data_IF_030023939443
#
_entry.id   IF_030023939443
#
_cell.length_a   1.000
_cell.length_b   1.000
_cell.length_c   1.000
_cell.angle_alpha   90.00
_cell.angle_beta   90.00
_cell.angle_gamma   90.00
#
_symmetry.space_group_name_H-M   'P 1'
#
loop_
_entity.id
_entity.type
_entity.pdbx_description
1 polymer ?
#
# COMPACT_ATOMS: atom_id res chain seq x y z
N UNK A 1 -15.76 7.20 35.22
CA UNK A 1 -14.38 7.25 35.34
C UNK A 1 -14.71 6.55 33.95
N UNK A 2 -14.15 7.16 32.86
CA UNK A 2 -13.90 7.19 31.10
C UNK A 2 -12.88 6.24 30.75
N UNK A 3 -13.27 5.01 30.77
CA UNK A 3 -12.22 3.49 30.94
C UNK A 3 -11.58 3.85 29.27
N UNK A 4 -10.11 3.91 29.03
CA UNK A 4 -9.42 3.84 27.85
C UNK A 4 -9.40 2.63 27.15
N UNK A 5 -9.83 2.33 25.63
CA UNK A 5 -9.71 1.15 25.00
C UNK A 5 -8.88 1.41 24.04
N UNK A 6 -7.34 0.61 23.89
CA UNK A 6 -6.79 -0.01 22.55
C UNK A 6 -7.36 -0.33 21.73
N UNK A 7 -7.32 0.16 20.31
CA UNK A 7 -8.14 -0.16 18.86
C UNK A 7 -7.08 -0.30 17.96
N UNK A 8 -6.90 -1.19 16.87
CA UNK A 8 -6.53 -2.15 16.21
C UNK A 8 -6.70 -1.29 14.87
N UNK A 9 -6.08 -0.72 14.21
CA UNK A 9 -6.20 0.50 13.34
C UNK A 9 -5.34 -0.32 11.91
N UNK A 10 -5.78 -0.88 11.36
CA UNK A 10 -5.04 -1.80 10.54
C UNK A 10 -5.20 -1.39 8.82
N UNK A 11 -4.20 -1.02 8.10
CA UNK A 11 -4.23 -0.66 6.57
C UNK A 11 -5.14 -1.99 5.60
N UNK A 12 -5.94 -1.16 5.22
CA UNK A 12 -6.73 -1.79 3.81
C UNK A 12 -5.85 -2.47 3.22
N UNK A 13 -5.34 -3.45 2.08
CA UNK A 13 -4.88 -3.20 1.22
C UNK A 13 -5.41 -2.82 -0.38
N UNK A 14 -4.40 -2.05 -0.94
CA UNK A 14 -4.61 -1.46 -1.83
C UNK A 14 -4.95 -1.98 -3.41
N UNK A 15 -5.47 -1.88 -4.12
CA UNK A 15 -5.44 -2.64 -5.63
C UNK A 15 -4.31 -2.66 -6.38
N UNK A 16 -3.20 -1.67 -6.33
CA UNK A 16 -2.48 -2.07 -6.86
C UNK A 16 -0.87 -2.39 -5.97
N UNK A 17 -1.31 -3.40 -5.32
CA UNK A 17 -0.32 -4.21 -4.89
C UNK A 17 0.70 -4.96 -5.76
N UNK A 18 1.83 -4.90 -5.41
CA UNK A 18 3.10 -5.32 -6.17
C UNK A 18 3.85 -5.94 -5.44
N UNK A 19 5.13 -6.35 -6.15
CA UNK A 19 6.15 -6.91 -5.53
C UNK A 19 7.28 -6.23 -6.44
N UNK A 20 7.52 -4.86 -5.78
CA UNK A 20 8.84 -4.16 -6.89
C UNK A 20 9.73 -4.19 -6.65
N UNK A 21 10.02 -4.53 -5.00
CA UNK A 21 11.58 -4.81 -4.89
C UNK A 21 12.13 -3.47 -4.56
N UNK A 22 11.72 -2.42 -3.82
CA UNK A 22 11.86 -1.19 -3.45
C UNK A 22 12.69 -0.62 -2.11
N UNK A 23 12.25 -1.97 -1.21
CA UNK A 23 13.14 -1.73 0.07
C UNK A 23 14.27 -2.62 0.28
N UNK A 24 15.20 -1.93 0.40
CA UNK A 24 16.58 -2.04 0.47
C UNK A 24 16.46 -2.37 1.53
N UNK A 25 17.37 -3.74 2.27
CA UNK A 25 17.31 -4.24 3.75
C UNK A 25 16.32 -5.15 4.08
N UNK A 26 14.97 -4.54 3.07
CA UNK A 26 14.02 -5.84 3.51
C UNK A 26 13.99 -6.88 2.76
N UNK A 27 14.36 -8.02 3.14
CA UNK A 27 14.84 -9.45 2.32
C UNK A 27 13.52 -9.73 1.81
N UNK A 28 12.33 -9.82 2.22
CA UNK A 28 11.26 -10.27 1.98
C UNK A 28 10.41 -9.40 0.34
N UNK A 29 10.69 -8.35 0.58
CA UNK A 29 10.60 -7.72 -0.84
C UNK A 29 11.37 -7.48 -1.76
N UNK A 30 13.11 -8.17 -1.47
CA UNK A 30 13.77 -7.85 -1.93
C UNK A 30 13.51 -9.41 -2.67
N UNK A 31 13.48 -10.45 -2.03
CA UNK A 31 13.28 -12.30 -2.74
C UNK A 31 12.04 -12.25 -3.38
N UNK A 32 10.92 -11.74 -3.29
CA UNK A 32 9.97 -11.62 -4.08
C UNK A 32 9.53 -10.65 -5.58
N UNK A 33 10.88 -9.90 -6.16
CA UNK A 33 10.68 -8.74 -6.43
C UNK A 33 9.94 -9.87 -8.36
N UNK A 34 9.25 -9.21 -9.13
CA UNK A 34 8.82 -9.52 -10.14
C UNK A 34 7.80 -10.37 -9.89
N UNK A 35 7.59 -11.33 -9.02
CA UNK A 35 6.16 -12.20 -8.83
C UNK A 35 5.01 -11.76 -8.68
N UNK A 36 4.44 -12.21 -9.66
CA UNK A 36 2.70 -12.24 -9.47
C UNK A 36 2.43 -12.12 -8.60
N UNK A 37 1.33 -10.36 -7.99
CA UNK A 37 0.56 -10.54 -6.89
C UNK A 37 -0.92 -10.53 -6.94
N UNK A 38 -1.61 -10.96 -6.05
CA UNK A 38 -3.22 -11.45 -5.52
C UNK A 38 -3.55 -9.78 -5.17
N UNK A 39 -3.80 -8.60 -5.02
CA UNK A 39 -4.26 -7.57 -4.85
C UNK A 39 -5.95 -7.80 -3.83
N UNK A 40 -6.61 -8.68 -4.44
CA UNK A 40 -7.68 -9.35 -3.72
C UNK A 40 -7.56 -9.58 -2.49
N UNK A 41 -6.82 -11.16 -3.44
CA UNK A 41 -6.29 -11.71 -2.15
C UNK A 41 -5.61 -11.38 -0.44
N UNK A 42 -4.78 -10.47 -0.86
CA UNK A 42 -4.07 -9.87 -0.29
C UNK A 42 -5.29 -8.86 0.94
N UNK A 43 -6.16 -8.09 0.38
CA UNK A 43 -7.47 -7.35 1.03
C UNK A 43 -7.89 -8.72 1.65
N UNK A 44 -8.35 -9.90 0.78
CA UNK A 44 -9.26 -10.63 1.77
C UNK A 44 -8.40 -11.32 2.90
N UNK A 45 -7.40 -11.89 2.81
CA UNK A 45 -6.41 -12.25 3.95
C UNK A 45 -6.25 -11.12 5.10
N UNK A 46 -5.79 -9.70 4.85
CA UNK A 46 -6.42 -8.53 5.60
C UNK A 46 -7.44 -8.69 6.65
N UNK A 47 -8.45 -8.43 5.57
CA UNK A 47 -10.38 -8.73 6.29
C UNK A 47 -10.21 -9.49 6.89
N UNK A 48 -9.89 -11.26 6.42
CA UNK A 48 -10.33 -11.98 7.53
C UNK A 48 -9.78 -11.89 9.33
N UNK A 49 -8.39 -11.53 9.35
CA UNK A 49 -7.64 -11.03 10.25
C UNK A 49 -8.12 -10.06 10.81
N UNK A 50 -8.73 -9.24 10.60
CA UNK A 50 -9.08 -8.29 11.32
C UNK A 50 -10.47 -8.77 11.88
N UNK A 51 -11.52 -9.24 11.15
CA UNK A 51 -12.84 -9.14 11.28
C UNK A 51 -12.71 -11.01 12.94
N UNK A 52 -11.35 -11.60 12.41
CA UNK A 52 -11.04 -12.79 13.66
C UNK A 52 -10.90 -11.57 15.16
N UNK A 53 -10.03 -10.94 14.67
CA UNK A 53 -9.92 -10.17 16.08
C UNK A 53 -10.96 -9.27 16.84
N UNK A 54 -12.10 -8.66 15.90
CA UNK A 54 -13.09 -8.39 16.40
C UNK A 54 -14.21 -9.04 16.77
N UNK A 55 -14.30 -10.37 16.21
CA UNK A 55 -15.42 -11.15 16.46
C UNK A 55 -14.79 -11.80 18.18
N UNK A 56 -13.51 -11.54 18.46
CA UNK A 56 -13.10 -12.19 19.92
C UNK A 56 -13.23 -10.83 20.92
N UNK A 57 -13.18 -10.01 20.38
CA UNK A 57 -13.53 -8.87 21.34
C UNK A 57 -12.84 -7.68 21.37
N UNK A 58 -11.75 -7.63 20.57
CA UNK A 58 -10.84 -6.62 20.15
C UNK A 58 -11.09 -5.74 19.42
N UNK A 59 -11.37 -4.24 20.11
CA UNK A 59 -11.21 -3.41 19.47
C UNK A 59 -10.54 -2.90 17.64
N UNK A 60 -11.29 -2.69 16.67
CA UNK A 60 -10.70 -3.27 15.57
C UNK A 60 -11.42 -2.27 14.80
N UNK A 61 -10.80 -1.30 13.60
CA UNK A 61 -10.79 -0.45 13.04
C UNK A 61 -10.16 -0.89 11.25
N UNK A 62 -10.44 0.39 10.34
CA UNK A 62 -9.85 0.03 9.11
C UNK A 62 -9.33 1.02 8.75
N UNK A 63 -7.96 1.42 8.25
CA UNK A 63 -7.32 2.64 7.52
C UNK A 63 -7.68 2.30 6.06
N UNK A 64 -8.30 3.30 5.08
CA UNK A 64 -8.55 3.10 3.56
C UNK A 64 -7.04 2.87 2.74
N UNK A 65 -6.84 2.25 1.74
CA UNK A 65 -5.55 2.34 0.88
C UNK A 65 -5.74 4.04 0.49
N UNK A 66 -4.55 4.26 -0.14
CA UNK A 66 -4.18 5.99 -0.72
C UNK A 66 -4.41 5.73 -2.03
N UNK A 67 -4.67 6.81 -2.46
CA UNK A 67 -5.05 6.83 -4.22
C UNK A 67 -4.05 6.21 -4.56
N UNK A 68 -3.68 5.24 -5.74
CA UNK A 68 -2.79 4.70 -6.32
C UNK A 68 -3.07 4.78 -8.08
N UNK A 69 -2.39 4.99 -9.09
CA UNK A 69 -1.32 5.52 -8.74
C UNK A 69 -0.63 6.79 -8.56
N UNK A 70 0.10 7.49 -7.86
CA UNK A 70 0.04 8.54 -7.30
C UNK A 70 0.93 9.65 -8.52
N UNK A 71 -0.44 10.25 -9.29
CA UNK A 71 0.11 11.45 -10.13
C UNK A 71 0.68 12.59 -9.66
N UNK A 72 0.42 12.74 -8.57
CA UNK A 72 1.44 14.08 -7.86
C UNK A 72 2.75 13.92 -7.61
N UNK A 73 3.55 12.62 -7.44
CA UNK A 73 4.66 12.10 -7.33
C UNK A 73 5.03 12.19 -8.68
N UNK A 74 4.16 11.84 -9.75
CA UNK A 74 5.35 11.37 -11.37
C UNK A 74 4.70 13.07 -11.86
N UNK A 75 3.92 13.76 -11.86
CA UNK A 75 4.06 15.25 -12.50
C UNK A 75 4.98 16.10 -11.49
N UNK A 76 5.30 16.07 -10.53
CA UNK A 76 6.43 16.56 -9.41
C UNK A 76 7.63 16.58 -10.00
N UNK A 77 8.14 15.50 -10.39
CA UNK A 77 9.38 15.01 -10.68
C UNK A 77 9.54 14.97 -12.40
N UNK A 78 8.58 15.76 -13.20
CA UNK A 78 8.93 15.80 -14.24
C UNK A 78 7.93 15.67 -15.43
N UNK A 79 7.10 14.38 -15.08
CA UNK A 79 6.03 13.60 -16.32
C UNK A 79 4.65 15.08 -16.09
N UNK A 80 4.71 15.05 -17.60
CA UNK A 80 3.59 16.13 -17.66
C UNK A 80 2.89 15.41 -19.09
N UNK A 81 1.66 15.81 -19.31
CA UNK A 81 0.22 15.74 -20.72
C UNK A 81 -0.75 15.34 -19.68
N UNK A 82 -1.67 14.50 -19.91
CA UNK A 82 -2.44 13.68 -20.12
C UNK A 82 -1.77 12.89 -18.83
N UNK A 83 -2.86 11.91 -18.10
CA UNK A 83 -2.48 10.97 -17.23
C UNK A 83 -1.93 9.56 -17.94
N UNK A 84 -2.95 9.34 -19.00
CA UNK A 84 -2.30 8.23 -20.09
C UNK A 84 -0.50 9.04 -20.68
N UNK A 85 -0.56 10.53 -20.87
CA UNK A 85 1.09 10.28 -21.08
C UNK A 85 2.05 10.38 -20.07
N UNK A 86 1.54 10.50 -19.00
CA UNK A 86 2.21 10.63 -17.65
C UNK A 86 2.60 9.08 -17.40
N UNK A 87 1.50 8.18 -17.89
CA UNK A 87 1.94 6.81 -17.33
C UNK A 87 3.13 6.11 -18.65
N UNK A 88 2.53 6.65 -19.88
CA UNK A 88 3.79 6.11 -20.89
C UNK A 88 4.55 6.33 -21.04
N UNK A 89 4.85 7.40 -20.58
CA UNK A 89 6.40 8.34 -20.22
C UNK A 89 6.97 7.48 -19.32
N UNK A 90 6.47 7.57 -18.22
CA UNK A 90 6.94 7.19 -16.96
C UNK A 90 7.23 5.71 -16.99
N UNK A 91 6.47 4.88 -17.66
CA UNK A 91 6.79 2.95 -17.85
C UNK A 91 8.48 3.48 -19.31
N UNK A 92 8.32 4.15 -19.97
CA UNK A 92 9.84 4.15 -20.86
C UNK A 92 10.73 4.61 -20.27
N UNK A 93 10.71 5.87 -19.27
CA UNK A 93 12.06 6.92 -19.35
C UNK A 93 11.91 6.11 -17.78
N UNK A 94 11.52 6.02 -16.65
CA UNK A 94 12.13 5.66 -15.41
C UNK A 94 10.56 4.48 -14.57
N UNK A 95 10.52 2.97 -15.22
CA UNK A 95 10.00 1.96 -14.59
C UNK A 95 9.93 1.38 -13.11
N UNK A 96 10.87 1.82 -12.64
CA UNK A 96 10.93 1.90 -10.94
C UNK A 96 10.41 2.78 -10.32
N UNK A 97 10.31 3.94 -10.86
CA UNK A 97 9.58 5.38 -9.98
C UNK A 97 8.03 5.24 -10.69
N UNK A 98 7.79 4.20 -11.31
CA UNK A 98 6.14 3.66 -11.94
C UNK A 98 5.87 3.30 -10.78
N UNK A 99 6.68 2.11 -10.45
CA UNK A 99 6.46 1.14 -9.26
C UNK A 99 5.93 1.60 -8.27
N UNK A 100 7.20 2.84 -7.65
CA UNK A 100 7.41 3.38 -6.59
C UNK A 100 5.74 4.03 -6.60
N UNK A 101 5.27 4.76 -7.74
CA UNK A 101 4.05 5.48 -8.02
C UNK A 101 2.69 4.23 -7.65
N UNK A 102 2.82 3.12 -7.92
CA UNK A 102 1.83 2.44 -8.23
C UNK A 102 1.80 1.46 -6.37
N UNK A 103 2.84 2.09 -5.40
CA UNK A 103 2.83 0.92 -4.10
C UNK A 103 1.91 0.79 -3.49
N UNK A 104 1.29 -0.01 -2.71
CA UNK A 104 0.43 0.33 -2.15
C UNK A 104 1.48 -0.81 -0.59
N UNK A 105 2.05 0.14 -0.06
CA UNK A 105 2.80 0.01 1.36
C UNK A 105 2.40 1.06 2.40
N UNK A 106 1.68 1.84 1.84
CA UNK A 106 0.74 2.24 3.33
C UNK A 106 -0.34 1.36 3.85
N UNK A 107 -0.72 0.70 3.31
CA UNK A 107 -1.14 -0.68 4.13
C UNK A 107 -0.08 -0.91 5.73
N UNK A 108 0.85 -0.96 5.31
CA UNK A 108 1.96 -1.24 6.88
C UNK A 108 1.43 0.14 7.64
N UNK A 109 0.10 -0.04 8.41
CA UNK A 109 -0.29 1.14 9.03
C UNK A 109 0.68 1.41 10.38
N UNK A 110 1.54 0.52 10.95
CA UNK A 110 2.45 0.59 11.84
C UNK A 110 3.63 1.79 11.73
N UNK A 111 3.87 2.07 10.68
CA UNK A 111 4.34 3.21 10.04
C UNK A 111 3.90 4.43 9.64
N UNK A 112 2.60 4.32 9.94
CA UNK A 112 1.81 5.72 9.98
C UNK A 112 2.12 7.15 10.35
N UNK A 113 2.26 6.47 12.38
CA UNK A 113 2.34 7.97 12.80
C UNK A 113 2.90 6.87 14.20
N UNK A 114 3.67 8.26 14.89
CA UNK A 114 3.43 7.77 16.58
C UNK A 114 2.09 8.05 17.78
N UNK A 115 1.57 7.62 18.56
CA UNK A 115 0.49 7.08 19.11
C UNK A 115 0.86 7.79 20.82
#
# INVERSE_FOLDING_TARGET
MLTAREYNFDGLVGPSHNYAGLSFGNVASFSNVRSASNPRQAALQGLAKMRDLAARGFAQAVMPPQARPNFRLLRRIGFSGTDADVLARAWREAPVILACAYSAAPMWTANAATV
#
